data_IF_867416407864
#
_entry.id   IF_867416407864
#
_cell.length_a   1.000
_cell.length_b   1.000
_cell.length_c   1.000
_cell.angle_alpha   90.00
_cell.angle_beta   90.00
_cell.angle_gamma   90.00
#
_symmetry.space_group_name_H-M   'P 1'
#
loop_
_entity.id
_entity.type
_entity.pdbx_description
1 polymer ?
#
# COMPACT_ATOMS: atom_id res chain seq x y z
N UNK A 1 -25.81 -9.02 40.27
CA UNK A 1 -26.50 -7.43 40.32
C UNK A 1 -24.83 -6.85 40.02
N UNK A 2 -24.76 -6.22 38.56
CA UNK A 2 -23.25 -5.89 38.21
C UNK A 2 -23.91 -4.13 38.25
N UNK A 3 -22.92 -3.29 38.83
CA UNK A 3 -22.85 -2.21 38.90
C UNK A 3 -21.79 -1.78 37.51
N UNK A 4 -21.48 -0.42 36.89
CA UNK A 4 -20.64 -0.37 35.83
C UNK A 4 -20.07 0.68 36.18
N UNK A 5 -18.50 0.61 36.29
CA UNK A 5 -17.43 1.62 36.38
C UNK A 5 -17.16 2.06 35.09
N UNK A 6 -17.41 3.60 34.93
CA UNK A 6 -17.43 4.39 33.51
C UNK A 6 -15.89 4.54 33.43
N UNK A 7 -15.56 4.67 32.14
CA UNK A 7 -13.95 4.81 31.71
C UNK A 7 -14.32 6.08 30.33
N UNK A 8 -13.82 7.57 31.54
CA UNK A 8 -13.67 8.92 30.95
C UNK A 8 -12.70 8.91 29.98
N UNK A 9 -13.37 8.94 28.12
CA UNK A 9 -12.39 9.19 27.03
C UNK A 9 -11.99 11.02 26.99
N UNK A 10 -10.87 11.16 27.74
CA UNK A 10 -10.16 12.46 27.72
C UNK A 10 -9.92 12.71 25.62
N UNK A 11 -10.07 13.84 25.23
CA UNK A 11 -9.85 14.34 24.28
C UNK A 11 -9.13 15.30 23.78
N UNK A 12 -8.07 15.32 22.98
CA UNK A 12 -7.58 16.61 21.84
C UNK A 12 -6.11 16.92 23.00
N UNK A 13 -5.39 16.23 21.90
CA UNK A 13 -3.76 17.06 21.78
C UNK A 13 -3.57 17.54 20.51
N UNK A 14 -3.58 19.13 20.30
CA UNK A 14 -3.07 20.03 19.13
C UNK A 14 -2.68 20.68 19.82
N UNK A 15 -0.80 20.35 19.81
CA UNK A 15 0.19 20.86 19.51
C UNK A 15 0.20 22.32 18.16
N UNK A 16 0.34 23.12 18.42
CA UNK A 16 0.58 24.45 17.32
C UNK A 16 1.92 24.52 16.83
N UNK A 17 2.67 24.81 15.57
CA UNK A 17 3.42 24.79 15.03
C UNK A 17 4.17 26.12 15.41
N UNK A 18 5.85 26.18 15.51
CA UNK A 18 6.47 26.92 15.60
C UNK A 18 6.60 28.71 15.36
N UNK A 19 6.87 29.42 15.65
CA UNK A 19 7.15 30.51 15.12
C UNK A 19 8.12 31.29 14.34
N UNK A 20 8.73 31.92 13.17
CA UNK A 20 9.50 32.52 12.33
C UNK A 20 9.95 33.74 13.11
N UNK A 21 11.07 34.13 13.38
CA UNK A 21 11.86 35.25 14.22
C UNK A 21 12.43 36.35 13.32
N UNK A 22 12.29 37.36 13.97
CA UNK A 22 12.16 38.41 12.28
C UNK A 22 13.40 39.03 11.89
N UNK A 23 13.44 39.39 10.21
CA UNK A 23 14.49 40.18 9.86
C UNK A 23 14.04 42.04 9.28
N UNK A 24 14.49 42.71 9.43
CA UNK A 24 14.21 43.87 9.55
C UNK A 24 15.88 44.63 8.98
N UNK A 25 16.14 45.59 8.17
CA UNK A 25 15.05 46.26 7.23
C UNK A 25 15.30 47.03 5.91
N UNK A 26 14.44 47.86 5.50
CA UNK A 26 14.81 49.03 4.75
C UNK A 26 14.12 49.75 3.99
N UNK A 27 12.89 50.26 4.20
CA UNK A 27 12.88 52.00 3.65
C UNK A 27 13.33 52.06 2.01
N UNK A 28 12.36 51.92 1.76
CA UNK A 28 11.64 53.60 1.36
C UNK A 28 10.68 54.16 0.53
N UNK A 29 9.35 54.82 0.56
CA UNK A 29 8.25 55.13 0.02
C UNK A 29 8.55 56.59 -0.02
N UNK A 30 8.34 57.65 -0.83
CA UNK A 30 7.41 58.51 -1.40
C UNK A 30 7.19 58.13 -2.10
N UNK A 31 5.39 57.98 -2.73
CA UNK A 31 4.81 58.48 -3.79
C UNK A 31 4.21 59.98 -3.24
N UNK A 32 4.02 61.03 -4.03
CA UNK A 32 3.42 61.82 -3.53
C UNK A 32 2.91 62.67 -4.89
N UNK A 33 1.39 62.50 -5.14
CA UNK A 33 0.97 63.12 -6.64
C UNK A 33 0.55 64.20 -6.87
N UNK A 34 0.38 65.39 -7.99
CA UNK A 34 -0.09 66.19 -8.45
C UNK A 34 0.34 67.01 -9.49
N UNK A 35 0.13 68.19 -10.06
CA UNK A 35 -0.18 68.28 -11.48
C UNK A 35 0.09 69.46 -12.17
N UNK A 36 -0.10 69.51 -13.39
CA UNK A 36 0.03 70.78 -14.49
C UNK A 36 0.94 70.82 -15.88
N UNK A 37 -0.37 71.26 -16.74
CA UNK A 37 -0.15 71.45 -18.07
C UNK A 37 0.84 72.69 -18.67
N UNK A 38 1.09 73.07 -19.82
CA UNK A 38 1.75 72.43 -21.08
C UNK A 38 2.37 73.22 -21.61
N UNK A 39 3.00 72.76 -22.92
CA UNK A 39 3.43 73.22 -23.78
C UNK A 39 4.94 73.37 -24.31
N UNK A 40 5.61 73.13 -25.82
CA UNK A 40 6.34 74.04 -26.72
C UNK A 40 7.44 73.27 -26.76
N UNK A 41 8.02 73.44 -28.11
CA UNK A 41 9.20 73.42 -28.84
C UNK A 41 10.22 72.23 -28.94
N UNK A 42 10.22 71.24 -30.19
CA UNK A 42 11.20 71.05 -31.29
C UNK A 42 12.81 71.32 -30.94
N UNK A 43 13.87 70.60 -31.54
CA UNK A 43 13.75 69.44 -32.56
C UNK A 43 15.34 68.46 -32.32
N UNK A 44 14.84 67.16 -32.75
CA UNK A 44 16.07 66.53 -33.70
C UNK A 44 16.96 65.68 -32.31
N UNK A 45 17.16 64.18 -32.38
CA UNK A 45 17.97 63.19 -32.63
C UNK A 45 17.93 61.81 -32.96
N UNK A 46 18.69 61.69 -34.03
CA UNK A 46 18.33 60.09 -34.58
C UNK A 46 18.82 59.15 -33.38
N UNK A 47 18.34 58.41 -33.03
CA UNK A 47 19.26 57.64 -32.22
C UNK A 47 19.01 55.90 -33.01
N UNK A 48 20.26 55.35 -33.07
CA UNK A 48 20.15 54.25 -34.36
C UNK A 48 19.91 52.92 -33.67
N UNK A 49 18.92 51.71 -33.85
CA UNK A 49 18.75 50.53 -33.40
C UNK A 49 18.29 50.03 -32.26
N UNK A 50 17.01 49.90 -31.85
CA UNK A 50 16.78 48.86 -31.10
C UNK A 50 16.85 47.55 -31.86
N UNK A 51 17.74 46.42 -31.51
CA UNK A 51 17.33 45.21 -31.82
C UNK A 51 16.29 45.01 -31.32
N UNK A 52 15.25 44.62 -32.26
CA UNK A 52 13.96 43.87 -31.69
C UNK A 52 13.90 42.79 -30.59
N UNK A 53 13.86 43.16 -29.93
CA UNK A 53 13.43 41.93 -29.01
C UNK A 53 12.59 41.11 -29.51
N UNK A 54 12.53 40.07 -29.83
CA UNK A 54 11.89 39.30 -30.34
C UNK A 54 10.91 38.61 -29.58
N UNK A 55 9.94 39.10 -29.51
CA UNK A 55 8.70 38.56 -28.24
C UNK A 55 8.20 37.42 -29.19
N UNK A 56 8.98 36.32 -28.41
CA UNK A 56 8.83 34.63 -28.42
C UNK A 56 7.07 34.67 -28.45
N UNK A 57 6.34 34.02 -29.85
CA UNK A 57 4.99 34.12 -29.90
C UNK A 57 4.39 33.20 -28.37
N UNK A 58 4.09 34.16 -28.26
CA UNK A 58 3.00 32.65 -26.95
C UNK A 58 2.36 31.80 -27.01
N UNK A 59 1.99 31.90 -28.45
CA UNK A 59 1.52 30.19 -28.56
C UNK A 59 2.72 29.35 -28.98
N UNK A 60 4.10 29.49 -29.81
CA UNK A 60 4.83 28.51 -29.67
C UNK A 60 5.98 28.05 -29.11
N UNK A 61 5.96 29.48 -27.76
CA UNK A 61 6.50 29.34 -26.62
C UNK A 61 5.59 27.79 -25.71
N UNK A 62 4.43 28.18 -25.60
CA UNK A 62 3.15 27.24 -25.26
C UNK A 62 3.42 25.60 -25.57
N UNK A 63 3.43 25.59 -26.90
CA UNK A 63 3.91 24.71 -27.99
C UNK A 63 4.88 23.86 -26.96
N UNK A 64 5.99 24.53 -27.16
CA UNK A 64 7.58 23.94 -26.88
C UNK A 64 7.42 24.01 -25.70
N UNK A 65 6.55 24.16 -24.38
CA UNK A 65 6.37 23.56 -23.05
C UNK A 65 5.70 22.56 -22.90
N UNK A 66 4.57 22.38 -24.02
CA UNK A 66 3.76 21.32 -23.94
C UNK A 66 4.40 20.04 -24.33
N UNK A 67 5.33 19.96 -25.72
CA UNK A 67 6.07 18.61 -26.29
C UNK A 67 7.07 18.51 -24.91
N UNK A 68 7.60 19.31 -24.54
CA UNK A 68 9.16 19.22 -23.63
C UNK A 68 8.05 18.70 -22.35
N UNK A 69 7.18 18.73 -21.54
CA UNK A 69 6.44 17.78 -20.85
C UNK A 69 6.05 16.61 -21.02
N UNK A 70 5.62 16.18 -22.38
CA UNK A 70 4.87 15.64 -23.06
C UNK A 70 6.43 14.51 -22.77
N UNK A 71 7.37 14.97 -23.50
CA UNK A 71 9.05 14.43 -24.08
C UNK A 71 9.15 13.50 -22.23
N UNK A 72 9.34 14.11 -21.19
CA UNK A 72 9.46 13.67 -19.98
C UNK A 72 8.55 12.89 -19.45
N UNK A 73 7.45 12.77 -20.24
CA UNK A 73 6.27 11.27 -19.29
C UNK A 73 6.89 10.30 -19.66
N UNK A 74 7.41 9.60 -18.63
CA UNK A 74 7.98 8.37 -18.83
C UNK A 74 7.17 7.43 -18.56
N UNK A 75 5.71 7.60 -18.34
CA UNK A 75 4.39 6.99 -18.10
C UNK A 75 3.26 6.97 -19.66
N UNK A 76 4.25 7.21 -20.60
CA UNK A 76 3.56 7.23 -21.68
C UNK A 76 4.43 6.67 -22.93
N UNK A 77 3.54 5.63 -23.78
CA UNK A 77 4.98 5.04 -24.50
C UNK A 77 5.23 6.14 -25.85
N UNK A 78 5.68 5.82 -26.38
CA UNK A 78 6.39 6.69 -27.12
C UNK A 78 5.54 7.33 -28.85
N UNK A 79 4.46 5.84 -28.70
CA UNK A 79 3.21 5.98 -29.83
C UNK A 79 2.40 7.43 -29.08
N UNK A 80 1.86 7.28 -27.80
CA UNK A 80 1.16 8.42 -27.51
C UNK A 80 1.61 9.24 -27.17
N UNK A 81 3.44 9.54 -26.99
CA UNK A 81 3.92 10.62 -27.29
C UNK A 81 4.00 11.72 -28.35
N UNK A 82 3.95 10.35 -29.46
CA UNK A 82 3.92 11.57 -31.25
C UNK A 82 2.26 11.82 -30.99
N UNK A 83 0.99 11.02 -31.27
CA UNK A 83 0.28 11.02 -30.76
C UNK A 83 -0.35 12.91 -29.86
N UNK A 84 -0.14 13.21 -29.19
CA UNK A 84 -0.36 13.96 -27.59
C UNK A 84 0.37 15.19 -28.90
N UNK A 85 2.00 15.57 -29.30
CA UNK A 85 2.64 16.29 -29.91
C UNK A 85 2.30 16.83 -31.47
N UNK A 86 1.72 16.08 -32.27
CA UNK A 86 0.43 16.07 -33.10
C UNK A 86 -0.72 17.02 -32.63
N UNK A 87 -1.19 16.63 -31.44
CA UNK A 87 -2.02 17.59 -31.00
C UNK A 87 -2.11 18.81 -30.80
N UNK A 88 -0.96 18.90 -30.24
CA UNK A 88 -0.05 19.69 -29.27
C UNK A 88 0.15 21.18 -30.80
N UNK A 89 0.82 20.47 -31.76
CA UNK A 89 1.54 21.19 -32.93
C UNK A 89 0.00 21.76 -33.68
N UNK A 90 -1.45 21.21 -33.47
CA UNK A 90 -2.08 21.56 -34.15
C UNK A 90 -2.96 22.85 -33.26
N UNK A 91 -2.67 23.04 -31.96
CA UNK A 91 -3.20 24.08 -31.71
C UNK A 91 -2.94 25.33 -32.64
N UNK A 92 -4.11 26.57 -32.69
CA UNK A 92 -3.63 27.77 -32.89
C UNK A 92 -3.52 28.83 -31.60
N UNK A 93 -3.99 28.17 -30.55
CA UNK A 93 -4.10 29.62 -29.68
C UNK A 93 -3.10 29.21 -27.93
N UNK A 94 -2.33 30.07 -27.46
CA UNK A 94 -1.51 29.76 -25.85
C UNK A 94 -2.51 28.86 -25.40
N UNK A 95 -3.77 28.98 -24.96
CA UNK A 95 -4.50 28.71 -24.23
C UNK A 95 -4.68 27.08 -23.97
N UNK A 96 -5.29 26.83 -25.55
CA UNK A 96 -5.33 25.54 -26.05
C UNK A 96 -3.96 24.84 -25.86
N UNK A 97 -3.09 25.02 -26.25
CA UNK A 97 -1.60 24.57 -26.24
C UNK A 97 -1.48 23.96 -24.05
N UNK A 98 -1.51 25.14 -23.73
CA UNK A 98 -1.70 24.91 -22.44
C UNK A 98 -2.64 23.73 -21.56
N UNK A 99 -3.40 24.10 -21.88
CA UNK A 99 -4.93 22.96 -21.63
C UNK A 99 -4.45 21.78 -22.01
N UNK A 100 -3.98 21.35 -23.71
CA UNK A 100 -3.63 20.04 -23.53
C UNK A 100 -2.30 19.53 -22.74
N UNK A 101 -1.67 20.42 -22.43
CA UNK A 101 -0.18 20.45 -21.57
C UNK A 101 -0.83 19.74 -20.30
N UNK A 102 -1.74 20.47 -19.65
CA UNK A 102 -2.85 20.21 -18.60
C UNK A 102 -3.68 18.44 -18.49
N UNK A 103 -4.34 18.50 -19.43
CA UNK A 103 -4.77 17.22 -19.72
C UNK A 103 -3.60 15.84 -19.85
N UNK A 104 -2.30 16.01 -20.58
CA UNK A 104 -1.67 15.07 -20.21
C UNK A 104 -0.41 14.85 -19.58
N UNK A 105 -0.56 15.70 -18.22
CA UNK A 105 -0.37 15.63 -16.95
C UNK A 105 -1.23 14.98 -16.37
N UNK A 106 -2.40 15.46 -16.41
CA UNK A 106 -3.44 14.24 -15.64
C UNK A 106 -3.81 12.93 -16.49
N UNK A 107 -3.48 12.83 -17.05
CA UNK A 107 -3.04 11.43 -17.71
C UNK A 107 -2.37 10.56 -17.58
N UNK A 108 -0.81 11.19 -17.47
CA UNK A 108 0.29 10.70 -16.54
C UNK A 108 -0.06 10.20 -15.75
N UNK A 109 -1.15 10.85 -14.49
CA UNK A 109 -1.08 10.67 -13.33
C UNK A 109 -2.12 9.53 -12.98
N UNK A 110 -2.81 9.16 -14.28
CA UNK A 110 -4.20 8.57 -14.58
C UNK A 110 -3.31 6.94 -14.56
N UNK A 111 -2.57 7.22 -15.62
CA UNK A 111 -1.69 5.94 -16.07
C UNK A 111 -0.53 5.55 -15.02
N UNK A 112 -0.09 6.48 -14.21
CA UNK A 112 0.56 5.85 -12.72
C UNK A 112 -0.48 4.82 -12.14
N UNK A 113 -1.10 5.86 -11.74
CA UNK A 113 -2.45 5.47 -10.92
C UNK A 113 -3.12 3.36 -11.11
N UNK A 114 -3.03 3.68 -12.50
CA UNK A 114 -3.70 2.41 -12.94
C UNK A 114 -2.61 1.18 -12.87
N UNK A 115 -1.25 1.71 -13.12
CA UNK A 115 -0.21 0.63 -13.26
C UNK A 115 0.01 0.01 -11.89
N UNK A 116 0.05 1.53 -10.80
CA UNK A 116 -0.31 0.99 -9.16
C UNK A 116 -1.17 -0.42 -8.82
N UNK A 117 -1.93 0.30 -9.29
CA UNK A 117 -3.40 -0.87 -9.29
C UNK A 117 -2.84 -2.64 -9.89
N UNK A 118 -2.95 -2.28 -11.38
CA UNK A 118 -1.98 -3.55 -11.86
C UNK A 118 -1.10 -4.54 -11.21
N UNK A 119 0.11 -3.55 -10.68
CA UNK A 119 1.08 -4.02 -10.12
C UNK A 119 0.06 -4.70 -8.28
N UNK A 120 -0.34 -4.28 -7.76
CA UNK A 120 -0.96 -4.47 -6.41
C UNK A 120 -1.82 -5.61 -6.80
N UNK A 121 -2.75 -5.52 -7.52
CA UNK A 121 -3.72 -7.02 -8.11
C UNK A 121 -2.53 -8.20 -8.95
N UNK A 122 -1.02 -8.01 -9.02
CA UNK A 122 -0.35 -9.28 -9.55
C UNK A 122 0.06 -9.75 -8.40
N UNK A 123 0.48 -8.73 -7.15
CA UNK A 123 0.95 -9.43 -6.39
C UNK A 123 0.08 -10.22 -4.95
N UNK A 124 -1.67 -9.88 -5.47
CA UNK A 124 -2.50 -10.70 -4.63
C UNK A 124 -2.26 -12.23 -5.66
N UNK A 125 -2.36 -12.48 -6.38
CA UNK A 125 -2.62 -13.31 -7.82
C UNK A 125 -1.30 -13.96 -7.64
N UNK A 126 0.19 -13.56 -6.96
CA UNK A 126 1.65 -14.43 -6.83
C UNK A 126 1.19 -14.56 -5.09
N UNK A 127 -0.04 -14.46 -4.54
CA UNK A 127 -0.11 -15.30 -2.86
C UNK A 127 -0.15 -17.27 -3.11
N UNK A 128 0.78 -17.38 -2.42
CA UNK A 128 0.45 -18.53 -1.97
C UNK A 128 -0.62 -19.53 -1.85
N UNK A 129 -1.45 -18.98 -1.18
CA UNK A 129 -2.81 -19.15 -1.15
C UNK A 129 -3.84 -18.39 -2.12
N UNK A 130 -3.47 -17.95 -2.45
CA UNK A 130 -4.76 -17.16 -3.61
C UNK A 130 -5.48 -18.51 -4.31
N UNK A 131 -4.68 -19.80 -4.92
CA UNK A 131 -5.57 -20.65 -5.11
C UNK A 131 -6.49 -20.97 -4.61
N UNK A 132 -6.89 -21.20 -3.30
CA UNK A 132 -7.71 -21.41 -1.89
C UNK A 132 -9.17 -20.52 -2.33
N UNK A 133 -8.85 -19.84 -2.77
CA UNK A 133 -9.71 -18.30 -2.97
C UNK A 133 -10.58 -18.68 -4.16
N UNK A 134 -11.77 -18.70 -3.74
CA UNK A 134 -13.23 -18.88 -4.42
C UNK A 134 -13.00 -18.34 -6.19
N UNK A 135 -13.34 -19.52 -6.66
CA UNK A 135 -13.28 -19.14 -8.57
C UNK A 135 -14.25 -18.08 -8.85
N UNK A 136 -15.35 -17.81 -8.14
CA UNK A 136 -16.30 -16.46 -8.42
C UNK A 136 -14.78 -15.21 -7.97
N UNK A 137 -14.25 -14.93 -7.14
CA UNK A 137 -13.15 -14.20 -7.40
C UNK A 137 -12.31 -14.19 -7.68
N UNK A 138 -11.63 -15.21 -8.03
CA UNK A 138 -10.37 -15.10 -9.11
C UNK A 138 -10.76 -15.14 -10.47
N UNK A 139 -11.99 -15.25 -10.95
CA UNK A 139 -12.13 -15.10 -11.71
C UNK A 139 -12.22 -13.63 -12.38
N UNK A 140 -13.08 -13.00 -11.52
CA UNK A 140 -13.88 -11.42 -11.56
C UNK A 140 -12.22 -10.98 -11.42
N UNK A 141 -11.66 -11.12 -10.81
CA UNK A 141 -10.30 -9.96 -10.70
C UNK A 141 -9.46 -10.48 -12.04
N UNK A 142 -9.50 -11.62 -12.53
CA UNK A 142 -8.69 -12.06 -14.00
C UNK A 142 -9.57 -11.16 -15.06
N UNK A 143 -10.37 -10.94 -15.31
CA UNK A 143 -10.90 -10.07 -16.29
C UNK A 143 -10.79 -8.55 -15.87
N UNK A 144 -10.61 -8.34 -14.48
CA UNK A 144 -10.12 -6.62 -14.21
C UNK A 144 -9.10 -6.51 -14.65
N UNK A 145 -7.76 -7.25 -14.36
CA UNK A 145 -6.50 -7.68 -14.45
C UNK A 145 -6.48 -6.85 -15.63
N UNK A 146 -6.97 -7.81 -16.40
CA UNK A 146 -6.87 -8.04 -17.74
C UNK A 146 -7.06 -6.79 -18.76
N UNK A 147 -8.16 -6.48 -18.53
CA UNK A 147 -8.72 -5.46 -18.82
C UNK A 147 -8.34 -4.41 -18.79
N UNK A 148 -7.50 -3.86 -17.62
CA UNK A 148 -6.56 -2.78 -16.96
C UNK A 148 -5.00 -3.21 -17.05
N UNK A 149 -4.51 -4.14 -17.22
CA UNK A 149 -3.18 -4.30 -17.96
C UNK A 149 -3.33 -4.03 -19.53
N UNK A 150 -4.30 -4.56 -20.27
CA UNK A 150 -4.71 -4.12 -21.66
C UNK A 150 -4.59 -2.60 -22.20
N UNK A 151 -4.27 -1.87 -21.26
CA UNK A 151 -4.48 -0.22 -21.37
C UNK A 151 -2.68 -0.02 -21.24
N UNK A 152 -1.77 -1.21 -20.75
CA UNK A 152 -0.54 -1.21 -20.66
C UNK A 152 0.19 -1.84 -21.36
N UNK A 153 1.93 -1.13 -21.94
CA UNK A 153 3.02 -2.30 -22.46
C UNK A 153 3.41 -3.24 -21.57
N UNK A 154 4.08 -3.87 -21.19
CA UNK A 154 4.65 -4.61 -20.65
C UNK A 154 5.85 -3.90 -19.52
N UNK A 155 5.87 -2.90 -20.02
CA UNK A 155 6.74 -1.55 -19.00
C UNK A 155 5.59 -0.26 -18.21
N UNK A 156 4.82 -1.16 -17.98
CA UNK A 156 3.44 -0.53 -17.61
C UNK A 156 3.71 1.32 -17.93
N UNK A 157 3.62 1.46 -19.41
CA UNK A 157 3.58 2.81 -19.77
C UNK A 157 1.73 2.50 -20.68
N UNK A 158 1.44 3.43 -20.90
CA UNK A 158 0.01 3.47 -21.49
C UNK A 158 0.51 3.50 -23.34
N UNK A 159 0.03 2.37 -23.84
CA UNK A 159 -0.05 1.86 -24.86
C UNK A 159 -0.23 2.62 -26.38
N UNK A 160 -1.49 2.52 -26.15
CA UNK A 160 -2.37 3.79 -27.10
C UNK A 160 -3.17 4.61 -26.32
N UNK A 161 -3.62 5.57 -27.25
CA UNK A 161 -4.83 6.49 -26.82
C UNK A 161 -6.22 5.39 -27.41
N UNK A 162 -7.34 5.62 -26.84
CA UNK A 162 -8.64 5.40 -27.18
C UNK A 162 -8.86 5.38 -28.37
N UNK A 163 -9.71 4.73 -29.12
CA UNK A 163 -9.71 4.83 -30.08
C UNK A 163 -10.63 6.10 -30.96
N UNK A 164 -11.18 6.96 -30.63
CA UNK A 164 -11.83 8.53 -30.47
C UNK A 164 -10.47 9.16 -30.35
N UNK A 165 -9.13 8.87 -30.32
CA UNK A 165 -8.01 9.65 -29.61
C UNK A 165 -7.84 11.03 -28.77
N UNK A 166 -9.36 10.84 -28.16
CA UNK A 166 -9.37 12.35 -27.26
C UNK A 166 -8.86 11.85 -26.11
N UNK A 167 -8.20 12.40 -25.06
CA UNK A 167 -7.45 12.31 -23.97
C UNK A 167 -8.54 12.45 -22.89
N UNK A 168 -9.64 13.21 -22.68
CA UNK A 168 -10.93 12.88 -22.25
C UNK A 168 -11.27 11.62 -22.25
N UNK A 169 -12.04 10.63 -23.38
CA UNK A 169 -11.80 9.25 -23.24
C UNK A 169 -11.29 8.77 -22.94
N UNK A 170 -9.79 8.90 -23.25
CA UNK A 170 -8.79 7.77 -22.66
C UNK A 170 -8.44 7.73 -20.66
N UNK A 171 -8.49 8.80 -20.56
CA UNK A 171 -8.67 8.93 -18.87
C UNK A 171 -9.72 8.34 -18.48
N UNK A 172 -11.45 8.84 -19.22
CA UNK A 172 -12.34 8.45 -18.45
C UNK A 172 -12.29 6.60 -18.22
N UNK A 173 -11.80 5.83 -19.37
CA UNK A 173 -11.53 4.37 -19.64
C UNK A 173 -10.31 3.90 -18.21
N UNK A 174 -9.22 4.92 -18.05
CA UNK A 174 -8.53 4.37 -17.31
C UNK A 174 -8.49 4.05 -15.99
N UNK A 175 -9.47 5.45 -15.49
CA UNK A 175 -10.15 5.24 -14.60
C UNK A 175 -11.33 4.88 -14.00
N UNK A 176 -11.93 4.29 -15.12
CA UNK A 176 -12.97 3.19 -14.42
C UNK A 176 -12.46 2.02 -14.79
N UNK A 177 -10.93 1.54 -15.27
CA UNK A 177 -10.65 0.67 -15.13
C UNK A 177 -9.63 0.38 -13.94
N UNK A 178 -8.96 1.29 -13.69
CA UNK A 178 -8.40 1.34 -12.42
C UNK A 178 -9.54 0.91 -10.76
N UNK A 179 -10.63 1.91 -11.36
CA UNK A 179 -11.91 1.40 -10.26
C UNK A 179 -12.52 -0.27 -10.30
N UNK A 180 -12.08 -0.35 -10.75
CA UNK A 180 -13.05 -1.68 -11.29
C UNK A 180 -11.63 -3.00 -10.72
N UNK A 181 -10.84 -2.48 -10.78
CA UNK A 181 -9.73 -3.33 -10.48
C UNK A 181 -9.82 -3.33 -8.88
N UNK A 182 -9.65 -2.45 -8.44
CA UNK A 182 -9.08 -2.32 -7.01
C UNK A 182 -10.64 -2.52 -6.43
N UNK A 183 -11.87 -2.50 -6.95
CA UNK A 183 -13.33 -3.30 -6.32
C UNK A 183 -13.42 -4.42 -6.40
N UNK A 184 -12.64 -5.32 -7.43
CA UNK A 184 -12.03 -6.54 -7.88
C UNK A 184 -11.20 -7.23 -6.49
N UNK A 185 -9.94 -5.92 -6.32
CA UNK A 185 -9.00 -6.68 -5.24
C UNK A 185 -9.46 -6.42 -4.11
N UNK A 186 -10.49 -5.38 -3.38
CA UNK A 186 -11.07 -5.18 -2.66
C UNK A 186 -12.25 -6.09 -1.86
N UNK A 187 -12.68 -6.66 -2.93
CA UNK A 187 -13.75 -7.73 -2.68
C UNK A 187 -13.29 -8.80 -2.47
N UNK A 188 -11.69 -10.08 -3.31
CA UNK A 188 -10.69 -10.83 -3.03
C UNK A 188 -10.35 -10.44 -1.75
N UNK A 189 -9.74 -9.61 -1.37
CA UNK A 189 -8.79 -9.44 0.06
C UNK A 189 -9.47 -9.91 1.26
N UNK A 190 -10.73 -9.88 1.75
CA UNK A 190 -11.16 -10.56 3.28
C UNK A 190 -11.47 -12.19 3.08
N UNK A 191 -11.41 -12.48 1.80
CA UNK A 191 -11.48 -14.32 1.69
C UNK A 191 -9.75 -14.66 1.51
N UNK A 192 -8.90 -13.77 0.90
CA UNK A 192 -7.31 -14.15 0.46
C UNK A 192 -7.30 -14.07 2.45
N UNK A 193 -7.41 -13.25 3.12
CA UNK A 193 -7.06 -12.92 4.76
C UNK A 193 -6.95 -14.04 5.10
N UNK A 194 -8.73 -14.74 5.06
CA UNK A 194 -9.08 -15.71 5.82
C UNK A 194 -7.90 -17.18 5.24
N UNK A 195 -8.19 -17.44 4.34
CA UNK A 195 -7.35 -18.64 3.83
C UNK A 195 -5.78 -18.51 4.32
N UNK A 196 -5.15 -17.77 4.65
CA UNK A 196 -3.79 -17.07 4.81
C UNK A 196 -4.31 -17.45 6.31
N UNK A 197 -4.79 -16.76 6.93
CA UNK A 197 -4.60 -17.39 8.40
C UNK A 197 -5.35 -19.03 8.70
N UNK A 198 -6.06 -19.22 8.13
CA UNK A 198 -6.10 -21.01 8.30
C UNK A 198 -5.58 -21.67 7.53
N UNK A 199 -4.52 -21.34 6.65
CA UNK A 199 -3.38 -22.05 6.50
C UNK A 199 -2.59 -21.97 7.60
N UNK A 200 -2.08 -20.67 8.35
CA UNK A 200 -1.36 -21.00 9.62
C UNK A 200 -1.71 -21.78 10.69
N UNK A 201 -3.42 -21.31 10.76
CA UNK A 201 -3.69 -22.29 11.99
C UNK A 201 -3.41 -23.83 11.52
N UNK A 202 -4.13 -24.33 10.12
CA UNK A 202 -3.35 -25.35 9.96
C UNK A 202 -2.24 -26.34 10.05
N UNK A 203 -1.14 -25.38 9.90
CA UNK A 203 0.04 -25.95 9.67
C UNK A 203 0.65 -25.61 10.83
N UNK A 204 0.08 -24.73 12.04
CA UNK A 204 0.57 -24.91 13.46
C UNK A 204 0.31 -26.13 14.01
N UNK A 205 -1.25 -26.40 13.66
CA UNK A 205 -1.83 -27.54 14.66
C UNK A 205 -1.33 -28.82 14.34
N UNK A 206 -0.31 -29.04 12.78
CA UNK A 206 0.01 -29.78 12.43
C UNK A 206 1.60 -30.23 13.17
N UNK A 207 2.00 -28.93 13.10
CA UNK A 207 3.31 -29.02 14.29
C UNK A 207 3.37 -29.51 15.60
N UNK A 208 1.78 -29.52 16.23
CA UNK A 208 2.33 -30.23 17.68
C UNK A 208 2.04 -31.29 17.21
N UNK A 209 2.36 -32.07 16.45
CA UNK A 209 2.10 -33.44 16.55
C UNK A 209 2.80 -34.64 17.54
N UNK A 210 4.58 -34.05 17.25
CA UNK A 210 5.29 -34.64 18.23
C UNK A 210 4.88 -34.13 20.14
N UNK A 211 4.23 -32.86 20.42
CA UNK A 211 3.76 -32.64 21.93
C UNK A 211 2.78 -33.28 22.10
N UNK A 212 1.51 -33.83 21.24
CA UNK A 212 0.32 -34.13 21.45
C UNK A 212 -0.07 -35.33 21.33
N UNK A 213 -0.84 -36.09 21.80
CA UNK A 213 -1.09 -37.85 22.00
C UNK A 213 -2.23 -37.29 20.48
N UNK A 214 -2.62 -38.85 19.84
CA UNK A 214 -3.04 -38.57 18.71
C UNK A 214 -3.98 -38.34 18.56
N UNK A 215 -5.36 -38.37 19.52
CA UNK A 215 -6.45 -38.04 19.68
C UNK A 215 -6.73 -36.56 19.76
N UNK A 216 -6.13 -36.19 20.86
CA UNK A 216 -5.86 -34.69 20.54
C UNK A 216 -5.11 -33.87 19.50
N UNK A 217 -4.09 -34.30 18.57
CA UNK A 217 -3.51 -34.11 17.26
C UNK A 217 -4.94 -33.99 16.02
N UNK A 218 -5.78 -35.23 16.30
CA UNK A 218 -6.74 -35.35 15.71
C UNK A 218 -7.81 -34.27 15.50
N UNK A 219 -7.81 -33.66 16.92
CA UNK A 219 -9.10 -32.77 17.12
C UNK A 219 -8.75 -31.32 16.56
N UNK A 220 -7.03 -30.90 16.83
CA UNK A 220 -6.80 -29.78 16.69
C UNK A 220 -6.66 -29.49 15.34
N UNK A 221 -6.48 -30.63 14.61
CA UNK A 221 -6.62 -30.33 13.01
C UNK A 221 -7.71 -30.21 12.41
N UNK A 222 -8.62 -31.05 13.01
CA UNK A 222 -10.08 -30.61 12.58
C UNK A 222 -10.58 -29.31 12.62
N UNK A 223 -10.40 -28.65 14.26
CA UNK A 223 -10.58 -27.25 13.87
C UNK A 223 -10.23 -26.71 13.03
N UNK A 224 -9.24 -26.66 13.09
CA UNK A 224 -8.39 -25.50 11.64
C UNK A 224 -9.15 -25.82 10.47
N UNK A 225 -9.06 -27.17 10.30
CA UNK A 225 -9.89 -27.71 8.70
C UNK A 225 -11.28 -27.38 8.57
N UNK A 226 -11.89 -27.08 10.10
CA UNK A 226 -13.39 -27.41 9.69
C UNK A 226 -13.13 -26.19 10.07
N UNK A 227 -12.80 -24.60 10.28
CA UNK A 227 -12.94 -23.05 10.15
C UNK A 227 -13.64 -22.36 9.46
N UNK A 228 -15.60 -22.23 10.02
CA UNK A 228 -16.07 -21.78 9.33
C UNK A 228 -15.86 -20.48 7.99
N UNK A 229 -16.38 -20.56 7.32
CA UNK A 229 -16.11 -19.87 5.71
C UNK A 229 -16.32 -18.14 6.13
N UNK A 230 -15.56 -17.37 5.81
CA UNK A 230 -14.89 -16.25 5.86
C UNK A 230 -15.18 -15.20 7.55
N UNK A 231 -14.69 -16.72 8.20
CA UNK A 231 -14.94 -15.94 9.53
C UNK A 231 -13.35 -15.75 10.35
N UNK A 232 -13.42 -14.42 9.66
CA UNK A 232 -12.04 -14.43 10.45
C UNK A 232 -11.54 -14.29 11.77
N UNK A 233 -12.42 -13.78 12.75
CA UNK A 233 -12.71 -13.71 14.01
C UNK A 233 -12.20 -14.89 14.80
N UNK A 234 -13.07 -15.96 14.16
CA UNK A 234 -12.48 -17.09 14.86
C UNK A 234 -11.37 -17.96 14.31
N UNK A 235 -10.99 -17.48 12.85
CA UNK A 235 -9.78 -18.55 12.41
C UNK A 235 -8.56 -17.12 13.45
N UNK A 236 -8.51 -16.21 13.43
CA UNK A 236 -7.53 -15.34 14.22
C UNK A 236 -6.97 -15.97 15.60
N UNK A 237 -8.41 -16.06 15.97
CA UNK A 237 -8.73 -17.06 17.67
C UNK A 237 -7.83 -17.90 17.78
N UNK A 238 -8.27 -18.87 16.73
CA UNK A 238 -7.53 -20.56 16.67
C UNK A 238 -6.13 -20.04 16.10
N UNK A 239 -6.00 -19.20 15.42
CA UNK A 239 -4.68 -19.20 15.08
C UNK A 239 -3.40 -18.72 16.21
N UNK A 240 -3.94 -18.04 16.93
CA UNK A 240 -3.34 -17.33 17.89
C UNK A 240 -3.30 -18.25 19.42
N UNK A 241 -4.49 -19.10 19.83
CA UNK A 241 -4.80 -20.41 20.30
C UNK A 241 -3.59 -21.32 20.47
N UNK A 242 -3.21 -22.05 19.04
CA UNK A 242 -2.84 -22.91 18.60
C UNK A 242 -0.67 -22.25 18.82
N UNK A 243 -0.69 -21.26 18.17
CA UNK A 243 0.85 -20.79 18.89
C UNK A 243 0.80 -21.24 19.91
N UNK A 244 0.04 -20.23 20.66
CA UNK A 244 0.42 -19.93 22.27
C UNK A 244 0.38 -21.61 22.71
N UNK A 245 0.01 -22.27 22.57
CA UNK A 245 -0.33 -24.04 23.26
C UNK A 245 0.54 -24.48 22.89
N UNK A 246 1.53 -24.14 21.49
CA UNK A 246 2.79 -24.75 21.21
C UNK A 246 4.05 -24.32 21.93
N UNK A 247 3.87 -23.01 21.71
CA UNK A 247 5.05 -22.36 22.88
C UNK A 247 4.68 -23.00 24.15
N UNK A 248 3.68 -22.96 24.86
CA UNK A 248 3.50 -23.55 26.15
C UNK A 248 4.17 -25.06 25.95
N UNK A 249 3.92 -25.99 25.75
CA UNK A 249 4.04 -27.12 25.47
C UNK A 249 5.75 -27.61 25.23
N UNK A 250 5.95 -26.06 24.24
CA UNK A 250 7.82 -26.53 23.99
C UNK A 250 8.23 -26.01 25.21
N UNK A 251 7.86 -25.47 25.98
CA UNK A 251 8.12 -24.80 27.33
C UNK A 251 8.34 -25.86 28.25
N UNK A 252 6.92 -26.45 28.50
CA UNK A 252 7.08 -27.32 29.04
C UNK A 252 8.29 -28.79 29.12
N UNK A 253 7.87 -29.15 27.88
CA UNK A 253 9.01 -29.93 27.44
C UNK A 253 10.40 -30.11 27.83
N UNK A 254 10.91 -28.43 27.57
CA UNK A 254 12.23 -28.32 27.82
C UNK A 254 12.35 -28.21 29.64
N UNK A 255 11.47 -27.85 30.42
CA UNK A 255 11.38 -28.02 31.79
C UNK A 255 11.40 -29.52 32.01
N UNK A 256 10.55 -30.58 31.52
CA UNK A 256 10.54 -31.96 31.62
C UNK A 256 12.09 -32.71 31.33
N UNK A 257 12.40 -32.18 30.46
CA UNK A 257 13.75 -32.50 30.00
C UNK A 257 14.87 -32.36 30.99
N UNK A 258 14.72 -30.87 31.32
CA UNK A 258 15.99 -30.51 32.08
C UNK A 258 16.08 -31.03 33.63
N UNK A 259 14.14 -31.40 34.11
CA UNK A 259 13.99 -32.08 35.26
C UNK A 259 14.44 -33.33 35.51
N UNK A 260 14.34 -33.95 34.08
CA UNK A 260 14.94 -35.37 33.91
C UNK A 260 16.55 -35.56 34.24
N UNK A 261 16.99 -34.61 33.86
CA UNK A 261 18.43 -34.27 34.00
C UNK A 261 18.87 -34.33 34.77
N UNK A 262 18.31 -33.45 35.77
CA UNK A 262 18.75 -33.06 37.01
C UNK A 262 18.83 -34.94 37.82
N UNK A 263 18.27 -35.43 38.04
CA UNK A 263 18.43 -37.02 38.09
C UNK A 263 19.75 -37.53 38.06
N UNK A 264 20.08 -37.27 37.18
CA UNK A 264 21.13 -37.68 36.20
C UNK A 264 22.56 -37.10 36.66
N UNK A 265 22.34 -35.69 36.40
CA UNK A 265 23.65 -34.82 36.92
C UNK A 265 24.08 -34.26 37.66
N UNK A 266 23.12 -34.47 38.80
CA UNK A 266 23.50 -33.88 40.35
C UNK A 266 22.31 -34.87 41.49
N UNK A 267 23.07 -36.14 41.69
CA UNK A 267 21.76 -37.39 41.69
C UNK A 267 21.92 -37.03 43.46
N UNK A 268 23.35 -36.76 44.16
CA UNK A 268 23.17 -36.28 45.31
C UNK A 268 22.02 -34.52 46.55
N UNK A 269 22.44 -33.99 45.27
CA UNK A 269 21.52 -32.79 45.06
C UNK A 269 20.17 -32.78 45.13
N UNK A 270 19.97 -34.19 44.07
CA UNK A 270 18.83 -34.42 44.01
C UNK A 270 18.00 -35.20 45.05
N UNK A 271 18.81 -36.36 45.68
CA UNK A 271 18.05 -37.48 46.01
C UNK A 271 18.17 -36.88 47.97
N UNK A 272 19.28 -36.23 47.85
CA UNK A 272 18.72 -35.28 49.75
C UNK A 272 17.88 -33.84 49.69
N UNK A 273 16.85 -33.37 48.47
CA UNK A 273 16.75 -32.34 48.28
C UNK A 273 15.66 -32.41 49.26
N UNK A 274 14.85 -31.47 50.45
CA UNK A 274 13.69 -31.56 50.98
C UNK A 274 12.70 -31.70 50.32
N UNK A 275 12.40 -31.09 48.62
CA UNK A 275 11.07 -31.02 48.39
C UNK A 275 11.41 -32.48 47.17
N UNK A 276 12.05 -33.25 47.08
CA UNK A 276 12.01 -33.83 46.12
C UNK A 276 10.46 -34.63 45.93
N UNK A 277 9.91 -35.28 46.94
CA UNK A 277 8.59 -35.66 46.82
C UNK A 277 7.86 -34.82 45.90
N UNK A 278 7.80 -33.19 45.74
CA UNK A 278 6.99 -32.12 45.46
C UNK A 278 7.65 -32.20 43.69
N UNK A 279 8.93 -31.94 44.07
CA UNK A 279 9.53 -32.46 42.42
C UNK A 279 9.01 -33.29 41.79
N UNK A 280 9.32 -34.97 41.83
CA UNK A 280 8.64 -35.69 41.84
C UNK A 280 7.22 -36.35 41.10
N UNK A 281 6.37 -35.80 41.99
CA UNK A 281 4.78 -35.41 41.95
C UNK A 281 5.03 -34.42 40.49
N UNK A 282 5.53 -33.02 40.51
CA UNK A 282 5.60 -32.23 39.69
C UNK A 282 5.70 -32.62 38.12
N UNK A 283 6.83 -33.51 38.02
CA UNK A 283 7.60 -34.07 36.99
C UNK A 283 7.05 -34.88 36.45
N UNK A 284 6.04 -35.87 37.14
CA UNK A 284 5.59 -36.92 36.67
C UNK A 284 4.02 -36.15 35.66
N UNK A 285 3.47 -35.42 36.26
CA UNK A 285 2.58 -34.73 35.85
C UNK A 285 2.93 -33.83 34.65
N UNK A 286 3.89 -33.36 34.63
CA UNK A 286 4.34 -32.60 33.50
C UNK A 286 4.91 -33.16 32.38
N UNK A 287 5.63 -34.33 32.83
CA UNK A 287 5.97 -35.54 31.87
C UNK A 287 4.54 -36.28 31.10
N UNK A 288 3.85 -37.19 31.85
CA UNK A 288 2.31 -37.40 31.88
C UNK A 288 1.55 -36.97 30.63
N UNK A 289 2.13 -35.50 29.83
CA UNK A 289 1.25 -34.94 29.31
C UNK A 289 1.89 -35.20 27.80
N UNK A 290 3.33 -34.99 27.80
CA UNK A 290 3.89 -35.95 26.21
C UNK A 290 3.69 -37.19 26.31
N UNK A 291 3.41 -37.91 24.94
CA UNK A 291 3.42 -39.07 24.38
C UNK A 291 5.06 -39.38 24.83
N UNK A 292 5.94 -38.64 24.14
CA UNK A 292 7.36 -38.79 24.54
C UNK A 292 8.24 -39.20 25.83
N UNK A 293 7.21 -39.66 26.69
CA UNK A 293 7.27 -39.58 27.81
C UNK A 293 6.64 -40.85 28.76
N UNK A 294 5.87 -41.32 27.71
CA UNK A 294 4.79 -42.35 28.19
C UNK A 294 5.57 -43.81 27.92
#
# INVERSE_FOLDING_TARGET
AIAPAVIAISCGDQTPAPEPTPGNPNTDNPQNPNPGNPGTDSPQNPNPGNPGGGTVDPVEAAKTEAKTAIDAAVELSDSVKEALKRQVEATTTEAAARDLKTKANALVSAVKALSGSVTAAKAVKEDAEYSKVTDTHKTTLEEKYTAAAGFLTEDSKLANLNADGTLATTQASLESAKTALDAAVSALMPELTFVKTKASAVKTASELGPLVNEALLAELQKQANDLPKNDQSKADKLDSELKSLKDSLTSLQDLVSKGLAMQVDYPQKYYDADNKEAFDAALLKASSVFPAFQ
#
